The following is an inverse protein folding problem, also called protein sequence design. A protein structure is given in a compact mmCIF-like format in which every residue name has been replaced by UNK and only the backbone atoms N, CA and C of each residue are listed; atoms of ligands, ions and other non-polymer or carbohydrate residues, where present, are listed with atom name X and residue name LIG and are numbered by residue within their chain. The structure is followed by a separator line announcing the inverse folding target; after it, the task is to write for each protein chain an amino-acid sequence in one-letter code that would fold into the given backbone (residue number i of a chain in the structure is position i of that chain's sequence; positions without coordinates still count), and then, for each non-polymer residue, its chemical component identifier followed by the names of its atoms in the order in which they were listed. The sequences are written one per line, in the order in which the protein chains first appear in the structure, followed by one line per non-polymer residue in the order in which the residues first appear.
data_IF_646795235564
#
_entry.id   IF_646795235564
#
_cell.length_a   1.000
_cell.length_b   1.000
_cell.length_c   1.000
_cell.angle_alpha   90.00
_cell.angle_beta   90.00
_cell.angle_gamma   90.00
#
_symmetry.space_group_name_H-M   'P 1'
#
loop_
_entity.id
_entity.type
_entity.pdbx_description
1 polymer ?
#
# COMPACT_ATOMS: atom_id res chain seq x y z
N UNK A 1 30.79 -40.22 -4.53
CA UNK A 1 30.52 -39.46 -3.22
C UNK A 1 28.80 -39.19 -3.07
N UNK A 2 28.00 -39.85 -2.01
CA UNK A 2 26.37 -39.27 -1.99
C UNK A 2 26.50 -38.21 -0.73
N UNK A 3 26.26 -37.36 -0.18
CA UNK A 3 25.47 -36.58 0.89
C UNK A 3 24.51 -37.17 1.47
N UNK A 4 24.46 -37.85 2.33
CA UNK A 4 22.97 -38.62 3.27
C UNK A 4 22.13 -37.72 4.71
N UNK A 5 23.06 -36.21 5.02
CA UNK A 5 22.61 -35.37 6.17
C UNK A 5 23.61 -33.97 5.69
N UNK A 6 23.35 -33.14 6.11
CA UNK A 6 24.01 -31.98 6.18
C UNK A 6 23.33 -30.81 7.60
N UNK A 7 23.76 -30.29 8.40
CA UNK A 7 23.82 -29.81 9.44
C UNK A 7 24.26 -28.40 9.33
N UNK A 8 24.15 -27.13 9.06
CA UNK A 8 24.53 -26.16 9.39
C UNK A 8 24.04 -24.99 10.37
N UNK A 9 25.09 -24.65 11.46
CA UNK A 9 24.86 -23.81 12.50
C UNK A 9 25.38 -22.33 12.20
N UNK A 10 24.82 -21.30 12.31
CA UNK A 10 25.40 -19.79 12.88
C UNK A 10 26.55 -19.23 11.30
N UNK A 11 25.96 -19.64 9.81
CA UNK A 11 26.60 -19.67 9.04
C UNK A 11 26.09 -18.41 7.98
N UNK A 12 26.47 -17.14 7.74
CA UNK A 12 25.78 -16.26 7.01
C UNK A 12 24.97 -16.04 7.72
N UNK A 13 23.29 -16.32 7.21
CA UNK A 13 22.19 -16.14 7.54
C UNK A 13 21.09 -17.16 7.91
N UNK A 14 21.94 -18.38 7.94
CA UNK A 14 21.32 -19.27 8.94
C UNK A 14 22.14 -19.75 9.82
N UNK A 15 20.93 -19.78 10.91
CA UNK A 15 20.80 -19.79 12.04
C UNK A 15 21.28 -21.09 12.46
N UNK A 16 20.24 -22.18 11.78
CA UNK A 16 20.49 -23.67 11.86
C UNK A 16 19.50 -24.08 10.72
N UNK A 17 20.11 -24.67 10.05
CA UNK A 17 19.58 -25.38 9.38
C UNK A 17 20.06 -27.37 9.06
N UNK A 18 18.94 -28.26 9.30
CA UNK A 18 19.34 -29.90 9.22
C UNK A 18 18.59 -30.48 7.76
N UNK A 19 18.98 -30.93 6.93
CA UNK A 19 18.41 -31.72 6.33
C UNK A 19 18.85 -33.29 6.04
N UNK A 20 18.51 -34.34 6.67
CA UNK A 20 18.63 -35.56 6.62
C UNK A 20 17.51 -36.29 5.50
N UNK A 21 18.26 -37.59 5.35
CA UNK A 21 17.62 -38.49 4.93
C UNK A 21 17.74 -38.26 3.24
N UNK A 22 18.79 -37.51 2.66
CA UNK A 22 18.97 -37.15 1.30
C UNK A 22 18.87 -38.13 0.61
N UNK A 23 18.06 -38.48 -0.13
CA UNK A 23 18.24 -39.97 -1.07
C UNK A 23 19.07 -39.81 -2.06
N UNK A 24 19.72 -41.06 -2.45
CA UNK A 24 21.20 -41.77 -2.72
C UNK A 24 20.44 -41.50 -4.27
N UNK A 25 19.81 -41.28 -5.17
CA UNK A 25 19.58 -40.76 -6.43
C UNK A 25 18.48 -39.80 -6.44
N UNK A 26 18.69 -38.87 -7.52
CA UNK A 26 17.52 -37.96 -8.59
C UNK A 26 18.35 -36.74 -8.37
N UNK A 27 17.56 -35.74 -8.75
CA UNK A 27 17.62 -34.60 -8.81
C UNK A 27 17.33 -33.42 -7.80
N UNK A 28 18.00 -33.11 -6.94
CA UNK A 28 17.43 -32.26 -5.74
C UNK A 28 17.71 -30.73 -6.14
N UNK A 29 16.27 -30.33 -6.28
CA UNK A 29 16.15 -28.65 -6.73
C UNK A 29 15.93 -27.87 -5.02
N UNK A 30 17.01 -27.26 -5.08
CA UNK A 30 16.73 -26.25 -3.95
C UNK A 30 16.15 -24.69 -4.26
N UNK A 31 14.77 -24.58 -4.31
CA UNK A 31 13.56 -23.42 -4.48
C UNK A 31 13.32 -22.03 -3.28
N UNK A 32 12.78 -21.18 -3.83
CA UNK A 32 12.47 -20.30 -2.59
C UNK A 32 13.08 -18.81 -3.54
N UNK A 33 12.45 -17.66 -2.70
CA UNK A 33 12.95 -16.20 -3.16
C UNK A 33 14.21 -15.89 -2.62
N UNK A 34 14.91 -14.77 -3.94
CA UNK A 34 16.38 -14.83 -3.31
C UNK A 34 16.48 -14.16 -2.42
N UNK A 35 17.48 -14.18 -1.54
CA UNK A 35 18.26 -13.88 -0.05
C UNK A 35 18.17 -14.75 0.91
N UNK A 36 16.85 -15.88 0.78
CA UNK A 36 16.53 -17.25 1.51
C UNK A 36 17.89 -18.06 1.79
N UNK A 37 19.07 -17.87 1.52
CA UNK A 37 20.19 -18.75 1.73
C UNK A 37 20.34 -19.62 0.99
N UNK A 38 19.84 -19.70 -0.45
CA UNK A 38 19.72 -21.06 -1.21
C UNK A 38 21.36 -21.27 -1.57
N UNK A 39 22.00 -20.12 -1.88
CA UNK A 39 23.77 -20.04 -2.63
C UNK A 39 24.51 -20.20 -1.20
N UNK A 40 24.34 -19.85 0.23
CA UNK A 40 24.68 -19.87 1.53
C UNK A 40 24.99 -21.50 1.80
N UNK A 41 23.79 -22.24 1.23
CA UNK A 41 23.80 -23.78 1.84
C UNK A 41 24.87 -24.90 0.83
N UNK A 42 25.15 -24.25 -0.59
CA UNK A 42 25.85 -24.47 -1.77
C UNK A 42 27.48 -23.96 -0.98
N UNK A 43 27.66 -23.05 -0.58
CA UNK A 43 28.52 -22.35 0.15
C UNK A 43 29.44 -23.08 0.96
N UNK A 44 28.19 -23.37 2.19
CA UNK A 44 28.59 -24.20 3.23
C UNK A 44 29.34 -25.47 3.58
N UNK A 45 28.68 -26.39 2.17
CA UNK A 45 29.19 -27.63 2.03
C UNK A 45 30.52 -27.31 1.20
N UNK A 46 30.74 -26.41 0.02
CA UNK A 46 32.43 -26.33 -0.34
C UNK A 46 33.21 -25.98 0.68
N UNK A 47 32.63 -25.32 1.93
CA UNK A 47 33.21 -24.76 2.77
C UNK A 47 33.63 -25.79 3.39
N UNK A 48 32.62 -26.67 4.19
CA UNK A 48 33.18 -28.31 4.74
C UNK A 48 33.98 -29.01 4.06
N UNK A 49 33.95 -29.00 2.71
CA UNK A 49 34.66 -30.05 1.79
C UNK A 49 36.36 -29.59 1.93
N UNK A 50 36.79 -28.38 1.67
CA UNK A 50 37.57 -27.80 0.79
C UNK A 50 38.49 -26.71 1.81
N UNK A 51 38.03 -26.36 3.06
CA UNK A 51 38.38 -25.15 3.76
C UNK A 51 39.12 -25.62 5.40
N UNK A 52 40.07 -25.82 5.47
CA UNK A 52 40.60 -26.18 7.07
C UNK A 52 40.26 -25.29 7.73
N UNK A 53 39.95 -25.70 8.89
CA UNK A 53 39.27 -25.78 10.05
C UNK A 53 39.84 -24.17 10.75
N UNK A 54 41.27 -24.02 10.60
CA UNK A 54 41.97 -22.85 10.72
C UNK A 54 41.97 -21.50 10.03
N UNK A 55 41.58 -22.17 9.07
CA UNK A 55 41.44 -20.93 8.11
C UNK A 55 40.93 -19.80 8.51
N UNK A 56 41.54 -18.64 8.59
CA UNK A 56 41.32 -16.84 8.37
C UNK A 56 41.24 -16.35 7.44
N UNK A 57 40.66 -17.32 6.33
CA UNK A 57 40.71 -16.22 4.74
C UNK A 57 39.52 -15.78 4.66
N UNK A 58 39.33 -14.05 3.65
CA UNK A 58 38.27 -13.53 3.86
C UNK A 58 36.81 -14.34 4.07
N UNK A 59 36.61 -15.59 2.84
CA UNK A 59 35.84 -16.12 2.77
C UNK A 59 35.21 -16.83 4.12
N UNK A 60 36.33 -17.17 5.12
CA UNK A 60 35.64 -18.05 5.72
C UNK A 60 35.15 -16.67 7.29
N UNK A 61 35.76 -15.77 7.32
CA UNK A 61 35.21 -14.71 8.06
C UNK A 61 33.80 -13.89 7.28
N UNK A 62 33.83 -14.23 6.51
CA UNK A 62 32.27 -13.80 5.52
C UNK A 62 31.16 -14.61 5.88
N UNK A 63 31.26 -15.89 6.02
CA UNK A 63 30.63 -16.88 6.96
C UNK A 63 29.96 -16.32 7.95
N UNK A 64 30.73 -15.95 8.95
CA UNK A 64 30.36 -16.00 10.12
C UNK A 64 28.82 -14.87 10.45
N UNK A 65 27.52 -14.79 10.95
CA UNK A 65 26.74 -14.33 11.57
C UNK A 65 27.05 -12.78 11.91
N UNK A 66 26.10 -12.06 11.05
CA UNK A 66 26.45 -10.50 11.77
C UNK A 66 26.29 -10.19 13.15
N UNK A 67 26.96 -9.40 13.61
CA UNK A 67 25.90 -9.46 15.23
C UNK A 67 25.98 -10.42 16.21
N UNK A 68 27.10 -11.61 15.76
CA UNK A 68 26.73 -12.84 16.81
C UNK A 68 28.09 -13.91 16.78
N UNK A 69 28.92 -13.75 18.16
CA UNK A 69 30.21 -14.04 18.55
C UNK A 69 30.16 -15.58 18.59
N UNK A 70 29.83 -15.72 17.29
CA UNK A 70 29.43 -17.68 17.23
C UNK A 70 30.76 -17.42 16.45
N UNK A 71 31.28 -18.80 15.65
CA UNK A 71 31.46 -19.32 14.98
C UNK A 71 30.86 -20.32 13.99
N UNK A 72 30.68 -20.23 12.93
CA UNK A 72 30.30 -21.24 11.55
C UNK A 72 30.30 -22.36 11.87
N UNK A 73 29.65 -23.12 11.82
CA UNK A 73 29.70 -24.71 11.66
C UNK A 73 29.16 -25.26 11.08
N UNK A 74 29.94 -26.33 10.25
CA UNK A 74 28.43 -27.40 9.33
C UNK A 74 29.52 -29.09 9.40
N UNK A 75 27.99 -29.81 9.77
CA UNK A 75 28.30 -31.12 9.87
C UNK A 75 27.85 -31.78 8.56
N UNK A 76 28.59 -32.73 7.79
CA UNK A 76 27.99 -33.54 6.99
C UNK A 76 28.44 -34.93 7.13
N UNK A 77 27.02 -36.18 6.80
CA UNK A 77 27.18 -37.16 6.19
C UNK A 77 27.43 -37.78 4.91
N UNK A 78 28.28 -38.13 4.81
CA UNK A 78 28.72 -38.81 3.24
C UNK A 78 28.44 -40.30 3.10
N UNK A 79 28.07 -41.00 2.47
CA UNK A 79 28.76 -41.99 1.70
C UNK A 79 29.91 -42.32 0.78
N UNK A 80 30.98 -42.68 1.19
CA UNK A 80 32.56 -42.68 0.56
C UNK A 80 32.65 -43.75 0.42
N UNK A 81 33.07 -44.33 -0.83
CA UNK A 81 34.24 -45.35 -0.48
C UNK A 81 33.57 -46.51 0.09
N UNK A 82 32.46 -46.62 -0.06
CA UNK A 82 31.36 -47.91 0.63
C UNK A 82 31.50 -47.59 1.76
N UNK A 83 31.99 -46.54 2.63
CA UNK A 83 31.96 -45.87 4.02
C UNK A 83 31.27 -45.01 4.16
N UNK A 84 30.57 -45.25 5.73
CA UNK A 84 29.71 -43.97 6.11
C UNK A 84 30.71 -42.74 6.70
N UNK A 85 30.75 -41.56 6.17
CA UNK A 85 31.68 -40.56 6.54
C UNK A 85 31.47 -39.03 6.85
N UNK A 86 31.72 -39.23 8.65
CA UNK A 86 30.92 -37.97 9.02
C UNK A 86 32.14 -36.77 9.34
N UNK A 87 31.48 -35.87 8.78
CA UNK A 87 32.82 -35.02 8.69
C UNK A 87 32.28 -33.01 9.51
N UNK A 88 32.99 -32.72 10.65
CA UNK A 88 32.24 -31.36 10.92
C UNK A 88 33.80 -30.72 10.95
N UNK A 89 33.27 -29.40 11.09
CA UNK A 89 34.06 -28.73 10.87
C UNK A 89 33.57 -27.26 11.53
N UNK A 90 34.25 -26.36 12.38
CA UNK A 90 33.71 -25.28 13.19
C UNK A 90 35.29 -23.99 12.94
N UNK A 91 34.74 -23.25 12.33
CA UNK A 91 35.59 -22.22 11.84
C UNK A 91 35.58 -20.84 12.93
N UNK A 92 36.48 -19.94 12.95
CA UNK A 92 36.41 -18.84 13.99
C UNK A 92 36.33 -19.37 15.36
N UNK A 93 35.50 -19.24 15.65
CA UNK A 93 35.22 -19.11 16.96
C UNK A 93 35.24 -20.69 17.73
N UNK A 94 36.07 -20.91 18.59
CA UNK A 94 36.66 -22.87 18.86
C UNK A 94 36.84 -23.57 17.80
N UNK A 95 37.86 -22.79 16.66
CA UNK A 95 38.12 -23.55 15.35
C UNK A 95 38.12 -25.53 15.83
N UNK A 96 38.04 -26.37 14.91
CA UNK A 96 37.99 -27.76 15.21
C UNK A 96 37.49 -28.60 14.32
N UNK A 97 38.15 -29.67 13.75
CA UNK A 97 37.79 -30.62 12.90
C UNK A 97 37.43 -31.84 13.52
N UNK A 98 36.13 -32.84 13.16
CA UNK A 98 36.19 -33.74 13.62
C UNK A 98 35.82 -34.96 12.82
N UNK A 99 36.41 -35.58 12.11
CA UNK A 99 36.05 -36.90 11.40
C UNK A 99 35.80 -38.70 11.65
N UNK A 100 34.75 -39.13 11.34
CA UNK A 100 34.53 -40.30 11.76
C UNK A 100 34.12 -40.88 10.13
N UNK A 101 35.30 -42.22 10.37
CA UNK A 101 34.92 -43.53 9.20
C UNK A 101 34.23 -44.79 10.03
N UNK A 102 33.36 -45.10 9.51
CA UNK A 102 32.77 -46.49 9.33
C UNK A 102 34.02 -47.24 9.64
N UNK A 103 34.37 -48.16 10.48
CA UNK A 103 35.11 -49.07 10.48
C UNK A 103 36.45 -48.57 10.11
N UNK A 104 37.16 -47.71 10.41
CA UNK A 104 38.70 -46.86 10.57
C UNK A 104 38.88 -46.53 11.66
N UNK A 105 38.14 -45.74 12.21
CA UNK A 105 38.23 -44.75 13.56
C UNK A 105 37.63 -43.38 13.30
N UNK A 106 37.79 -42.52 14.80
CA UNK A 106 37.64 -40.97 14.82
C UNK A 106 38.80 -40.75 14.56
N UNK A 107 39.06 -39.13 14.21
CA UNK A 107 40.11 -38.32 14.12
C UNK A 107 39.45 -36.77 14.51
N UNK A 108 40.30 -35.74 14.90
CA UNK A 108 40.02 -34.47 15.33
C UNK A 108 41.33 -33.55 14.96
N UNK A 109 41.07 -32.41 14.42
CA UNK A 109 42.18 -31.25 14.49
C UNK A 109 42.50 -31.62 12.90
N UNK A 110 44.00 -31.24 12.90
CA UNK A 110 44.66 -31.29 11.42
C UNK A 110 44.32 -33.19 10.93
N UNK A 111 44.66 -33.85 11.82
CA UNK A 111 44.45 -35.19 11.31
C UNK A 111 43.38 -35.50 11.26
N UNK A 112 42.04 -34.71 11.46
CA UNK A 112 40.64 -35.43 10.54
C UNK A 112 40.59 -35.03 9.24
N UNK A 113 41.87 -33.46 9.08
CA UNK A 113 41.80 -32.87 7.84
C UNK A 113 42.51 -33.75 6.78
N UNK A 114 43.53 -34.13 7.37
CA UNK A 114 44.46 -34.57 6.57
C UNK A 114 44.19 -36.56 5.90
N UNK A 115 43.53 -37.09 7.05
CA UNK A 115 42.74 -38.35 6.63
C UNK A 115 41.79 -38.18 5.98
N UNK A 116 41.02 -36.80 6.01
CA UNK A 116 39.60 -36.91 4.87
C UNK A 116 40.31 -36.67 3.71
N UNK A 117 41.08 -35.64 3.45
CA UNK A 117 41.59 -35.59 2.21
C UNK A 117 42.08 -37.08 1.54
N UNK A 118 43.20 -37.39 2.18
CA UNK A 118 43.66 -38.52 1.75
C UNK A 118 42.48 -39.37 1.01
N UNK A 119 41.22 -40.05 1.94
CA UNK A 119 40.26 -40.67 2.07
C UNK A 119 39.01 -40.09 0.68
N UNK A 120 39.28 -38.55 0.52
CA UNK A 120 38.74 -38.12 -0.42
C UNK A 120 39.25 -38.42 -2.02
N UNK A 121 40.40 -38.25 -1.99
CA UNK A 121 41.48 -38.34 -2.97
C UNK A 121 41.31 -39.77 -3.61
N UNK A 122 41.19 -40.84 -2.75
CA UNK A 122 41.13 -42.00 -2.97
C UNK A 122 39.86 -42.31 -4.13
N UNK A 123 38.86 -41.74 -3.25
CA UNK A 123 37.31 -42.40 -4.29
C UNK A 123 36.72 -41.20 -4.75
N UNK A 124 37.10 -39.94 -4.92
CA UNK A 124 36.46 -38.96 -5.95
C UNK A 124 37.42 -38.63 -6.88
N UNK A 125 37.57 -38.34 -8.04
CA UNK A 125 38.33 -37.52 -9.13
C UNK A 125 37.56 -36.44 -8.62
N UNK A 126 39.05 -35.57 -8.53
CA UNK A 126 38.96 -34.12 -7.97
C UNK A 126 38.34 -33.37 -9.49
N UNK A 127 39.18 -33.76 -10.75
CA UNK A 127 38.86 -33.17 -11.83
C UNK A 127 37.02 -33.35 -12.09
N UNK A 128 36.48 -34.65 -11.78
CA UNK A 128 35.29 -34.25 -12.27
C UNK A 128 34.36 -33.74 -11.03
N UNK A 129 34.63 -33.86 -9.50
CA UNK A 129 34.39 -33.01 -8.73
C UNK A 129 34.50 -31.16 -8.81
N UNK A 130 35.27 -30.74 -9.13
CA UNK A 130 35.79 -29.18 -9.60
C UNK A 130 34.69 -29.32 -10.74
N UNK A 131 34.70 -30.00 -11.95
CA UNK A 131 34.39 -29.50 -13.55
C UNK A 131 32.32 -29.60 -13.17
N UNK A 132 32.05 -30.22 -12.23
CA UNK A 132 30.74 -30.60 -11.72
C UNK A 132 29.98 -29.53 -10.76
N UNK A 133 30.69 -29.13 -10.08
CA UNK A 133 30.61 -28.06 -8.62
C UNK A 133 30.58 -26.64 -9.19
N UNK A 134 29.31 -26.24 -9.93
CA UNK A 134 28.67 -24.36 -10.63
C UNK A 134 28.70 -23.40 -9.68
N UNK A 135 29.51 -22.67 -9.37
CA UNK A 135 29.21 -21.62 -8.42
C UNK A 135 28.38 -20.81 -9.01
N UNK A 136 27.37 -20.00 -8.49
CA UNK A 136 26.58 -19.02 -9.31
C UNK A 136 27.26 -17.53 -9.27
N UNK A 137 27.65 -17.44 -10.55
CA UNK A 137 28.56 -15.89 -11.13
C UNK A 137 29.54 -16.58 -11.47
N UNK A 138 30.16 -18.13 -11.81
CA UNK A 138 31.61 -18.14 -11.99
C UNK A 138 30.85 -19.28 -13.44
N UNK A 139 30.52 -18.44 -14.47
CA UNK A 139 30.45 -19.26 -15.90
C UNK A 139 32.27 -19.24 -16.08
N UNK A 140 33.43 -20.03 -15.35
CA UNK A 140 34.24 -20.61 -15.48
C UNK A 140 34.65 -21.98 -15.29
N UNK A 141 34.32 -22.58 -16.72
CA UNK A 141 34.64 -23.53 -17.89
C UNK A 141 33.52 -23.79 -18.71
N UNK A 142 33.91 -23.40 -20.28
CA UNK A 142 33.41 -24.48 -20.78
C UNK A 142 33.37 -25.87 -20.86
N UNK A 143 32.50 -26.78 -20.00
CA UNK A 143 32.83 -28.62 -19.59
C UNK A 143 33.84 -29.16 -20.86
N UNK A 144 34.77 -29.15 -20.86
CA UNK A 144 35.75 -29.65 -21.78
C UNK A 144 35.50 -31.28 -21.45
N UNK A 145 34.10 -31.92 -21.26
CA UNK A 145 34.24 -33.06 -21.01
C UNK A 145 34.94 -34.03 -21.77
N UNK A 146 35.56 -33.64 -23.05
CA UNK A 146 36.78 -34.72 -23.56
C UNK A 146 38.33 -35.09 -22.85
N UNK A 147 38.29 -33.98 -20.99
CA UNK A 147 39.22 -34.44 -20.62
C UNK A 147 39.19 -35.19 -19.28
N UNK A 148 37.75 -35.30 -19.01
CA UNK A 148 37.58 -35.93 -17.95
C UNK A 148 37.29 -37.86 -18.27
N UNK A 149 38.18 -38.99 -17.58
CA UNK A 149 37.81 -39.87 -18.29
C UNK A 149 37.05 -40.82 -17.85
N UNK A 150 36.82 -40.91 -16.34
CA UNK A 150 36.04 -41.40 -15.29
C UNK A 150 34.59 -40.74 -15.46
N UNK A 151 34.32 -40.03 -16.39
CA UNK A 151 32.79 -39.42 -16.62
C UNK A 151 32.63 -39.94 -18.16
N UNK A 152 33.85 -39.87 -19.40
CA UNK A 152 33.21 -40.67 -20.05
C UNK A 152 33.01 -42.03 -20.19
N UNK A 153 33.72 -42.76 -19.65
CA UNK A 153 33.28 -44.02 -19.14
C UNK A 153 31.98 -44.38 -18.40
N UNK A 154 31.87 -43.74 -17.53
CA UNK A 154 30.19 -44.00 -17.21
C UNK A 154 29.60 -43.90 -17.97
N UNK A 155 29.53 -42.84 -18.74
CA UNK A 155 28.42 -42.30 -19.51
C UNK A 155 28.68 -43.29 -20.90
N UNK A 156 29.43 -44.11 -21.19
CA UNK A 156 30.13 -44.90 -22.33
C UNK A 156 29.06 -46.28 -21.47
N UNK A 157 29.40 -46.48 -19.90
CA UNK A 157 28.72 -47.93 -19.80
C UNK A 157 27.59 -47.45 -19.38
N UNK A 158 26.85 -46.20 -19.06
CA UNK A 158 25.35 -45.62 -19.03
C UNK A 158 24.45 -46.17 -20.17
N UNK A 159 25.28 -45.44 -21.22
CA UNK A 159 24.64 -45.42 -22.89
C UNK A 159 24.40 -47.34 -23.15
N UNK A 160 24.73 -48.21 -22.14
CA UNK A 160 24.58 -49.54 -22.68
C UNK A 160 25.75 -50.30 -23.84
N UNK A 161 26.75 -49.64 -23.58
CA UNK A 161 27.90 -49.68 -24.88
C UNK A 161 29.10 -50.88 -24.49
N UNK A 162 28.87 -51.32 -22.79
CA UNK A 162 29.73 -52.51 -22.68
C UNK A 162 29.89 -53.73 -23.27
N UNK A 163 29.97 -53.85 -24.63
CA UNK A 163 30.79 -55.08 -25.28
C UNK A 163 31.83 -54.54 -26.22
N UNK A 164 33.06 -54.24 -26.09
CA UNK A 164 33.38 -55.83 -26.88
C UNK A 164 35.48 -54.63 -26.84
N UNK A 165 36.52 -56.12 -26.12
CA UNK A 165 37.51 -55.86 -26.52
C UNK A 165 38.63 -55.34 -25.62
N UNK A 166 39.14 -56.05 -24.54
CA UNK A 166 40.34 -56.18 -23.84
C UNK A 166 41.34 -56.18 -24.74
N UNK A 167 41.65 -54.63 -24.96
CA UNK A 167 43.35 -54.49 -25.52
C UNK A 167 44.00 -53.20 -25.25
N UNK A 168 45.08 -53.07 -25.10
CA UNK A 168 45.82 -51.94 -24.44
C UNK A 168 46.14 -51.72 -25.51
N UNK A 169 46.74 -50.40 -25.75
CA UNK A 169 47.69 -49.48 -26.62
C UNK A 169 46.77 -48.19 -27.71
N UNK A 170 46.90 -47.15 -27.01
CA UNK A 170 47.22 -46.10 -27.82
C UNK A 170 46.95 -45.95 -29.41
N UNK A 171 46.06 -45.58 -29.35
CA UNK A 171 45.69 -44.10 -30.93
C UNK A 171 44.23 -43.77 -31.11
N UNK A 172 44.66 -42.57 -30.86
CA UNK A 172 43.33 -41.68 -31.48
C UNK A 172 42.32 -41.10 -30.49
N UNK A 173 42.37 -39.63 -30.25
CA UNK A 173 41.76 -38.58 -29.67
C UNK A 173 40.46 -38.03 -29.75
N UNK A 174 39.52 -38.91 -30.52
CA UNK A 174 38.52 -38.19 -30.78
C UNK A 174 37.41 -39.16 -31.17
N UNK A 175 37.10 -40.97 -30.70
CA UNK A 175 36.09 -41.62 -31.33
C UNK A 175 36.09 -41.75 -29.78
N UNK A 176 34.76 -41.03 -28.68
CA UNK A 176 34.05 -42.36 -28.01
C UNK A 176 33.52 -41.28 -26.48
N UNK A 177 33.39 -39.80 -27.40
CA UNK A 177 32.19 -39.25 -26.66
C UNK A 177 30.60 -40.33 -26.79
N UNK A 178 30.48 -40.85 -25.77
CA UNK A 178 28.91 -41.64 -26.17
C UNK A 178 28.15 -41.60 -26.98
N UNK A 179 27.09 -41.98 -27.64
CA UNK A 179 26.07 -41.87 -28.23
C UNK A 179 25.01 -40.87 -27.34
N UNK A 180 24.54 -41.15 -26.30
CA UNK A 180 23.71 -40.47 -25.43
C UNK A 180 24.25 -38.94 -25.21
N UNK A 181 26.09 -38.89 -25.07
CA UNK A 181 26.03 -37.07 -25.28
C UNK A 181 26.05 -36.60 -26.67
N UNK A 182 26.33 -37.26 -27.90
CA UNK A 182 25.87 -36.93 -28.98
C UNK A 182 24.60 -36.36 -29.08
N UNK A 183 23.66 -37.08 -28.69
CA UNK A 183 22.47 -37.04 -28.72
C UNK A 183 21.94 -35.51 -27.77
N UNK A 184 22.34 -35.32 -27.00
CA UNK A 184 22.40 -34.33 -25.82
C UNK A 184 22.78 -32.80 -26.80
N UNK A 185 23.95 -33.19 -27.24
CA UNK A 185 24.25 -32.03 -28.01
C UNK A 185 23.99 -31.46 -29.06
N UNK A 186 23.53 -32.59 -29.71
CA UNK A 186 22.44 -32.27 -31.10
C UNK A 186 21.13 -32.10 -30.52
N UNK A 187 20.74 -32.11 -29.16
CA UNK A 187 19.38 -31.31 -28.69
C UNK A 187 19.49 -29.98 -28.82
N UNK A 188 20.96 -29.68 -28.05
CA UNK A 188 21.30 -28.20 -27.63
C UNK A 188 21.23 -27.43 -28.63
N UNK A 189 21.76 -28.01 -29.81
CA UNK A 189 22.42 -27.51 -31.05
C UNK A 189 21.08 -27.05 -31.77
N UNK A 190 19.98 -28.00 -31.74
CA UNK A 190 18.73 -27.33 -32.17
C UNK A 190 18.22 -25.56 -31.47
N UNK A 191 18.37 -25.48 -30.34
CA UNK A 191 18.05 -24.10 -29.78
C UNK A 191 19.42 -23.16 -29.25
N UNK A 192 20.52 -23.80 -29.18
CA UNK A 192 21.50 -22.65 -28.99
C UNK A 192 22.85 -23.16 -30.14
N UNK A 193 23.49 -22.61 -30.49
CA UNK A 193 24.77 -22.29 -31.51
C UNK A 193 25.95 -23.05 -29.98
N UNK A 194 26.92 -23.64 -30.70
CA UNK A 194 28.06 -24.00 -29.79
C UNK A 194 28.64 -23.13 -28.76
N UNK A 195 28.63 -21.85 -28.93
CA UNK A 195 28.96 -20.78 -28.35
C UNK A 195 27.80 -19.80 -27.50
N UNK A 196 26.67 -20.90 -27.14
CA UNK A 196 25.52 -21.07 -26.61
C UNK A 196 24.63 -19.52 -26.37
N UNK A 197 25.29 -19.00 -28.00
CA UNK A 197 23.42 -17.79 -28.67
C UNK A 197 22.43 -18.86 -29.19
N UNK A 198 21.42 -18.23 -28.58
CA UNK A 198 20.37 -19.08 -28.86
C UNK A 198 20.33 -18.59 -30.30
N UNK A 199 19.94 -19.72 -31.32
CA UNK A 199 19.38 -20.05 -32.31
C UNK A 199 18.01 -19.16 -33.33
N UNK A 200 18.20 -18.99 -34.34
CA UNK A 200 17.09 -17.63 -34.83
C UNK A 200 15.94 -18.81 -35.00
N UNK A 201 15.35 -19.65 -34.38
CA UNK A 201 14.25 -20.84 -34.46
C UNK A 201 13.78 -20.43 -32.67
N UNK A 202 14.87 -20.38 -32.05
CA UNK A 202 14.67 -20.47 -30.29
C UNK A 202 14.11 -18.64 -30.09
N UNK A 203 14.99 -18.25 -30.88
CA UNK A 203 14.32 -16.63 -31.17
C UNK A 203 12.72 -16.36 -31.50
N UNK A 204 12.94 -17.23 -32.51
CA UNK A 204 11.27 -16.49 -32.68
C UNK A 204 10.43 -17.67 -32.28
N UNK A 205 10.29 -18.52 -31.30
CA UNK A 205 9.58 -19.17 -30.15
C UNK A 205 9.38 -17.91 -29.22
N UNK A 206 10.57 -17.70 -28.74
CA UNK A 206 10.52 -16.55 -27.68
C UNK A 206 9.77 -15.46 -27.73
N UNK A 207 9.97 -15.35 -29.31
CA UNK A 207 9.53 -13.46 -29.76
C UNK A 207 7.80 -14.07 -29.76
N UNK A 208 7.73 -15.07 -30.40
CA UNK A 208 6.01 -15.33 -30.23
C UNK A 208 5.22 -15.16 -28.84
N UNK A 209 5.97 -16.06 -27.91
CA UNK A 209 5.66 -16.61 -26.68
C UNK A 209 5.41 -14.74 -26.01
N UNK A 210 6.48 -13.91 -26.15
CA UNK A 210 6.64 -12.43 -26.00
C UNK A 210 5.17 -11.77 -26.47
N UNK A 211 5.13 -11.93 -27.80
CA UNK A 211 3.91 -11.03 -28.44
C UNK A 211 2.79 -11.94 -28.21
N UNK A 212 2.44 -13.18 -28.06
CA UNK A 212 0.97 -13.66 -27.26
C UNK A 212 0.88 -12.92 -25.97
N UNK A 213 1.65 -13.20 -25.31
CA UNK A 213 1.94 -12.94 -23.87
C UNK A 213 1.01 -11.55 -23.34
N UNK A 214 1.67 -9.96 -24.67
CA UNK A 214 1.93 -8.64 -24.68
C UNK A 214 0.27 -8.86 -25.04
N UNK A 215 -0.04 -9.17 -26.14
CA UNK A 215 -1.67 -9.59 -26.73
C UNK A 215 -2.82 -10.15 -25.84
N UNK A 216 -2.37 -11.41 -25.22
CA UNK A 216 -3.40 -11.26 -24.03
C UNK A 216 -3.97 -10.38 -22.55
N UNK A 217 -2.39 -9.45 -22.29
CA UNK A 217 -2.28 -8.81 -21.33
C UNK A 217 -3.30 -7.37 -21.67
N UNK A 218 -3.11 -6.88 -22.80
CA UNK A 218 -3.89 -5.91 -23.18
C UNK A 218 -5.41 -6.13 -23.50
N UNK A 219 -5.28 -7.39 -24.42
CA UNK A 219 -6.83 -7.57 -24.41
C UNK A 219 -7.78 -7.57 -22.98
N UNK A 220 -7.15 -8.09 -21.99
CA UNK A 220 -7.39 -8.48 -20.69
C UNK A 220 -7.66 -7.25 -20.26
N UNK A 221 -6.44 -6.02 -20.25
CA UNK A 221 -7.22 -4.38 -19.93
C UNK A 221 -7.90 -4.21 -20.53
N UNK A 222 -8.38 -3.96 -21.87
CA UNK A 222 -9.59 -3.96 -22.65
C UNK A 222 -10.77 -4.30 -22.20
N UNK A 223 -11.40 -5.87 -21.54
CA UNK A 223 -12.22 -5.82 -20.90
C UNK A 223 -12.33 -5.73 -19.84
N UNK A 224 -11.45 -5.42 -19.02
CA UNK A 224 -11.54 -4.34 -17.68
C UNK A 224 -12.37 -3.45 -17.43
N UNK A 225 -11.48 -2.42 -18.88
CA UNK A 225 -12.51 -1.12 -19.43
C UNK A 225 -13.83 -0.94 -19.50
N UNK A 226 -14.01 -1.94 -20.74
CA UNK A 226 -15.60 -2.05 -20.67
C UNK A 226 -16.30 -2.97 -19.76
N UNK A 227 -15.66 -3.54 -18.94
CA UNK A 227 -16.67 -4.01 -18.02
C UNK A 227 -16.94 -2.49 -16.91
N UNK A 228 -15.98 -2.19 -16.28
CA UNK A 228 -16.19 -0.28 -16.10
C UNK A 228 -17.01 0.44 -16.27
N UNK A 229 -16.66 0.67 -18.00
CA UNK A 229 -18.22 1.04 -18.64
C UNK A 229 -19.57 0.30 -18.59
N UNK A 230 -19.26 -0.64 -18.84
CA UNK A 230 -20.92 -1.14 -18.62
C UNK A 230 -21.18 -1.12 -17.16
N UNK A 231 -20.65 -1.01 -16.32
CA UNK A 231 -21.38 -1.00 -14.68
C UNK A 231 -21.46 0.56 -14.87
N UNK A 232 -20.92 1.75 -14.85
CA UNK A 232 -20.95 2.63 -15.24
C UNK A 232 -22.15 3.45 -15.98
N UNK A 233 -22.55 2.77 -17.07
CA UNK A 233 -23.81 2.93 -17.87
C UNK A 233 -24.83 2.36 -17.41
N UNK A 234 -25.08 1.49 -16.38
CA UNK A 234 -25.74 0.48 -15.82
C UNK A 234 -26.30 1.78 -14.14
N UNK A 235 -25.20 2.10 -13.82
CA UNK A 235 -25.51 3.12 -12.60
C UNK A 235 -26.07 4.37 -12.92
N UNK A 236 -25.32 4.96 -13.97
CA UNK A 236 -26.27 6.51 -14.46
C UNK A 236 -28.06 6.24 -15.20
N UNK A 237 -27.98 5.04 -16.21
CA UNK A 237 -29.27 4.32 -16.27
C UNK A 237 -29.94 4.28 -15.26
N UNK A 238 -29.81 3.53 -13.80
CA UNK A 238 -30.55 3.44 -12.37
C UNK A 238 -30.90 4.64 -12.15
N UNK A 239 -29.88 5.44 -12.03
CA UNK A 239 -30.05 6.99 -11.22
C UNK A 239 -30.39 7.97 -11.90
N UNK A 240 -30.49 7.62 -13.44
CA UNK A 240 -31.79 8.70 -14.08
C UNK A 240 -32.81 8.33 -13.85
N UNK A 241 -33.07 7.10 -14.42
CA UNK A 241 -34.62 6.26 -14.06
C UNK A 241 -35.45 6.91 -12.27
N UNK A 242 -34.36 7.13 -11.70
CA UNK A 242 -35.07 7.49 -10.32
C UNK A 242 -35.02 8.44 -10.29
N UNK A 243 -34.16 9.06 -10.82
CA UNK A 243 -34.56 11.23 -10.59
C UNK A 243 -35.64 11.14 -11.93
N UNK A 244 -36.11 10.67 -12.73
CA UNK A 244 -37.19 10.80 -13.46
C UNK A 244 -38.40 10.28 -13.04
N UNK A 245 -38.67 9.67 -12.05
CA UNK A 245 -39.64 8.78 -11.36
C UNK A 245 -39.65 10.12 -9.94
N UNK A 246 -38.75 10.57 -9.50
CA UNK A 246 -39.43 11.60 -8.31
C UNK A 246 -39.25 13.28 -8.57
N UNK A 247 -39.07 13.07 -10.05
CA UNK A 247 -38.93 14.31 -11.00
C UNK A 247 -40.60 15.30 -10.84
N UNK A 248 -41.83 14.18 -10.96
CA UNK A 248 -43.02 14.73 -10.96
C UNK A 248 -43.21 15.20 -9.40
N UNK A 249 -43.07 14.58 -8.69
CA UNK A 249 -43.53 14.68 -7.13
C UNK A 249 -42.58 15.90 -6.48
N UNK A 250 -41.29 16.40 -7.12
CA UNK A 250 -41.13 17.29 -6.64
C UNK A 250 -41.23 18.69 -7.34
N UNK A 251 -41.88 18.74 -8.24
CA UNK A 251 -42.65 19.72 -9.13
C UNK A 251 -44.11 20.20 -8.24
N UNK A 252 -44.67 19.21 -8.18
CA UNK A 252 -46.01 19.61 -7.65
C UNK A 252 -45.35 20.17 -6.30
N UNK A 253 -44.57 19.62 -5.27
CA UNK A 253 -43.75 20.20 -3.84
C UNK A 253 -43.51 21.90 -3.99
N UNK A 254 -42.82 22.27 -5.33
CA UNK A 254 -42.58 23.37 -5.72
C UNK A 254 -43.69 24.09 -5.93
N UNK A 255 -44.71 23.73 -6.77
CA UNK A 255 -46.03 24.19 -6.86
C UNK A 255 -46.87 24.80 -5.87
N UNK A 256 -46.62 24.04 -5.01
CA UNK A 256 -47.74 23.88 -3.50
C UNK A 256 -46.71 25.16 -2.93
N UNK A 257 -45.50 24.80 -2.66
CA UNK A 257 -44.99 25.95 -1.72
C UNK A 257 -44.92 27.07 -2.27
N UNK A 258 -44.64 27.16 -3.19
CA UNK A 258 -45.26 28.41 -4.23
C UNK A 258 -46.31 28.96 -4.19
N UNK A 259 -47.12 28.15 -4.42
CA UNK A 259 -49.12 29.17 -3.97
C UNK A 259 -49.17 29.13 -2.82
N UNK A 260 -48.72 28.50 -1.55
CA UNK A 260 -48.83 29.10 -0.17
C UNK A 260 -47.62 30.42 0.15
N UNK A 261 -46.39 30.43 -0.62
CA UNK A 261 -45.86 31.61 -0.32
C UNK A 261 -46.71 32.46 -0.89
N UNK A 262 -46.87 32.66 -2.16
CA UNK A 262 -47.89 33.89 -2.60
C UNK A 262 -48.91 34.50 -2.02
N UNK A 263 -49.80 33.18 -1.45
CA UNK A 263 -51.06 33.71 -0.55
C UNK A 263 -50.15 34.01 0.97
N UNK A 264 -49.35 33.60 1.79
CA UNK A 264 -48.98 34.37 2.60
C UNK A 264 -48.18 35.73 2.34
N UNK A 265 -47.54 36.19 0.95
CA UNK A 265 -47.20 36.97 0.80
C UNK A 265 -48.14 38.11 0.60
N UNK A 266 -49.46 37.79 -0.13
CA UNK A 266 -50.69 38.65 0.11
C UNK A 266 -51.35 38.76 0.65
N UNK A 267 -51.49 37.99 2.04
CA UNK A 267 -51.68 38.18 3.80
C UNK A 267 -50.58 39.13 4.55
N UNK A 268 -49.55 38.91 3.92
CA UNK A 268 -48.21 39.74 4.48
C UNK A 268 -48.38 41.58 4.04
N UNK A 269 -48.66 41.72 3.11
CA UNK A 269 -49.02 42.95 2.18
C UNK A 269 -50.87 43.93 2.71
N UNK A 270 -51.55 42.48 3.32
CA UNK A 270 -52.89 43.42 3.61
C UNK A 270 -52.67 43.96 5.08
N UNK A 271 -51.54 43.05 5.53
CA UNK A 271 -51.28 43.27 7.20
C UNK A 271 -50.80 44.56 7.21
N UNK A 272 -49.49 44.98 6.57
CA UNK A 272 -48.51 46.13 6.38
C UNK A 272 -49.76 47.39 5.62
N UNK A 273 -51.07 46.77 5.40
CA UNK A 273 -51.83 47.91 4.82
C UNK A 273 -52.61 48.65 6.02
N UNK A 274 -52.78 47.44 6.75
CA UNK A 274 -54.09 47.29 7.76
C UNK A 274 -52.86 48.44 8.98
N UNK A 275 -51.94 47.99 9.05
CA UNK A 275 -50.95 48.41 10.19
C UNK A 275 -50.88 50.03 9.80
N UNK A 276 -50.94 50.66 8.54
CA UNK A 276 -50.61 51.86 7.97
C UNK A 276 -51.90 52.41 8.71
N UNK A 277 -52.77 51.97 7.69
CA UNK A 277 -54.33 52.64 7.94
C UNK A 277 -54.54 52.71 9.74
N UNK A 278 -54.32 51.71 10.51
CA UNK A 278 -54.31 51.63 11.75
C UNK A 278 -53.99 53.21 12.54
N UNK A 279 -52.18 52.94 12.15
CA UNK A 279 -51.58 53.95 12.75
C UNK A 279 -52.27 55.37 12.17
N UNK A 280 -52.58 55.78 11.19
CA UNK A 280 -53.11 57.01 10.12
C UNK A 280 -54.33 56.99 11.51
N UNK A 281 -55.45 56.19 11.58
CA UNK A 281 -56.65 56.26 12.15
C UNK A 281 -56.10 56.66 13.57
N UNK A 282 -55.08 56.17 14.24
CA UNK A 282 -54.48 56.83 15.67
C UNK A 282 -54.26 58.23 15.48
N UNK A 283 -53.39 58.28 14.82
CA UNK A 283 -52.89 59.90 14.39
C UNK A 283 -53.95 60.96 14.02
N UNK A 284 -55.74 60.43 13.30
CA UNK A 284 -56.69 61.59 13.22
C UNK A 284 -57.36 61.49 15.17
N UNK A 285 -57.44 60.75 15.04
CA UNK A 285 -57.70 60.59 16.75
C UNK A 285 -57.39 61.36 17.91
N UNK A 286 -55.93 61.13 17.89
CA UNK A 286 -55.12 61.84 18.69
C UNK A 286 -55.87 63.49 18.29
N UNK A 287 -55.59 63.74 17.10
CA UNK A 287 -55.96 64.86 16.54
C UNK A 287 -57.13 65.26 17.01
N UNK A 288 -58.38 64.93 17.05
CA UNK A 288 -59.87 64.95 17.23
C UNK A 288 -59.45 65.67 18.93
N UNK A 289 -59.07 64.19 19.48
CA UNK A 289 -58.94 64.38 21.27
C UNK A 289 -58.23 65.99 21.27
N UNK A 290 -56.85 66.04 20.95
CA UNK A 290 -56.66 67.48 21.01
C UNK A 290 -57.54 68.99 20.67
N UNK A 291 -58.52 68.76 19.54
CA UNK A 291 -59.13 69.56 18.87
C UNK A 291 -60.76 69.60 20.07
N UNK A 292 -60.86 68.78 20.89
CA UNK A 292 -61.68 68.40 21.78
C UNK A 292 -61.34 69.26 22.79
N UNK A 293 -60.30 68.68 23.19
CA UNK A 293 -59.64 69.55 24.76
C UNK A 293 -59.57 70.98 24.85
N UNK A 294 -59.00 71.55 23.60
CA UNK A 294 -58.79 72.82 23.22
C UNK A 294 -60.22 73.68 22.95
N UNK A 295 -60.99 73.10 22.29
CA UNK A 295 -62.39 73.49 22.77
C UNK A 295 -63.01 73.39 23.85
N UNK A 296 -63.09 72.79 24.48
CA UNK A 296 -63.64 72.71 26.06
C UNK A 296 -62.71 73.99 26.92
N UNK A 297 -61.19 73.75 26.63
CA UNK A 297 -60.65 75.14 27.23
C UNK A 297 -61.19 76.40 26.63
N UNK A 298 -61.50 76.71 25.18
CA UNK A 298 -61.97 77.65 25.04
C UNK A 298 -63.57 78.13 25.34
N UNK A 299 -64.85 76.67 25.84
CA UNK A 299 -65.78 77.18 26.31
C UNK A 299 -65.49 77.48 27.98
N UNK A 300 -64.34 77.21 28.56
CA UNK A 300 -63.94 77.72 29.65
C UNK A 300 -63.78 78.97 29.72
N UNK A 301 -62.94 79.32 29.16
CA UNK A 301 -62.32 80.86 28.96
C UNK A 301 -63.65 81.82 28.46
N UNK A 302 -64.42 81.22 27.53
CA UNK A 302 -65.85 81.90 26.98
C UNK A 302 -66.60 82.58 28.36
N UNK A 303 -66.92 81.20 29.12
CA UNK A 303 -67.83 81.60 30.14
C UNK A 303 -67.38 82.11 31.53
N UNK A 304 -66.10 82.19 31.72
CA UNK A 304 -65.07 82.48 32.84
C UNK A 304 -65.52 84.62 32.12
N UNK A 305 -65.25 84.65 30.82
CA UNK A 305 -65.50 85.55 30.04
C UNK A 305 -66.79 86.48 30.45
N UNK A 306 -67.80 85.74 30.00
CA UNK A 306 -68.48 86.18 30.16
C UNK A 306 -69.45 86.46 32.25
N UNK A 307 -68.57 85.56 32.87
CA UNK A 307 -69.18 85.83 34.30
C UNK A 307 -68.25 87.54 34.48
N UNK A 308 -66.72 87.48 33.78
CA UNK A 308 -66.20 88.97 34.10
C UNK A 308 -66.99 90.07 33.56
N UNK A 309 -67.92 89.72 31.97
CA UNK A 309 -68.49 90.85 31.63
C UNK A 309 -69.74 90.92 32.34
N UNK A 310 -70.18 90.24 32.80
CA UNK A 310 -71.88 90.37 33.94
C UNK A 310 -71.41 90.92 35.27
N UNK A 311 -70.09 90.69 36.03
CA UNK A 311 -69.79 91.59 37.07
C UNK A 311 -69.47 93.06 36.91
N UNK A 312 -68.78 92.91 35.50
CA UNK A 312 -68.58 94.78 35.25
C UNK A 312 -70.05 95.37 34.75
N UNK A 313 -70.65 94.57 34.36
CA UNK A 313 -72.04 95.50 34.10
C UNK A 313 -72.48 95.61 35.38
N UNK A 314 -72.71 94.46 36.41
CA UNK A 314 -73.63 94.90 37.58
C UNK A 314 -72.53 96.44 37.83
N UNK A 315 -71.28 95.93 38.06
CA UNK A 315 -70.76 97.43 38.78
C UNK A 315 -70.49 98.96 38.01
N UNK A 316 -71.05 98.51 36.63
CA UNK A 316 -71.05 99.75 35.75
C UNK A 316 -72.71 100.11 36.36
N UNK A 317 -73.63 99.62 36.65
CA UNK A 317 -74.90 100.05 37.27
C UNK A 317 -74.79 101.04 38.55
N UNK A 318 -73.69 99.91 39.46
CA UNK A 318 -73.51 100.27 40.80
C UNK A 318 -72.86 101.93 40.75
N UNK A 319 -71.98 102.08 39.55
CA UNK A 319 -70.95 103.20 39.41
C UNK A 319 -71.90 104.24 38.97
N UNK A 320 -72.86 103.90 37.79
CA UNK A 320 -73.81 104.99 37.36
C UNK A 320 -74.77 105.49 38.23
N UNK A 321 -75.78 104.88 39.38
CA UNK A 321 -76.52 104.84 39.93
C UNK A 321 -75.23 105.81 41.32
N UNK A 322 -74.19 105.81 41.59
CA UNK A 322 -73.25 106.45 42.28
C UNK A 322 -73.00 107.63 41.90
N UNK A 323 -73.04 107.39 40.65
CA UNK A 323 -72.87 108.87 39.79
C UNK A 323 -74.44 110.18 39.44
N UNK A 324 -75.04 109.43 39.49
CA UNK A 324 -76.29 110.15 39.69
C UNK A 324 -76.72 110.37 41.00
N UNK A 325 -76.43 109.57 42.03
CA UNK A 325 -76.53 110.03 43.54
C UNK A 325 -75.81 111.33 43.64
N UNK A 326 -74.52 111.41 43.19
CA UNK A 326 -73.71 112.04 43.27
C UNK A 326 -74.11 114.14 42.77
N UNK A 327 -74.73 113.22 41.51
CA UNK A 327 -75.21 114.57 40.45
C UNK A 327 -76.44 115.02 41.22
N UNK A 328 -77.29 113.71 41.99
CA UNK A 328 -78.44 114.72 42.78
C UNK A 328 -77.55 115.46 44.37
N UNK A 329 -76.64 115.07 45.02
CA UNK A 329 -76.21 115.58 45.77
C UNK A 329 -75.64 117.13 45.11
N UNK A 330 -74.80 116.87 44.18
CA UNK A 330 -74.21 118.49 43.79
C UNK A 330 -75.21 119.43 43.58
N UNK A 331 -76.79 118.87 42.62
CA UNK A 331 -77.47 119.49 42.14
C UNK A 331 -78.48 120.43 43.99
N UNK A 332 -78.48 119.39 44.92
CA UNK A 332 -78.89 119.68 46.62
C UNK A 332 -78.13 120.72 46.59
N UNK A 333 -76.93 120.37 47.23
CA UNK A 333 -75.74 121.66 47.54
C UNK A 333 -75.62 122.82 46.39
N UNK A 334 -75.78 123.07 45.09
CA UNK A 334 -76.01 123.74 44.52
C UNK A 334 -77.42 124.70 44.51
N UNK A 335 -78.41 124.33 44.88
CA UNK A 335 -79.62 124.75 45.43
C UNK A 335 -79.95 125.03 46.48
N UNK A 336 -78.69 124.48 47.64
CA UNK A 336 -79.09 125.38 48.87
C UNK A 336 -77.95 126.53 48.74
N UNK A 337 -77.30 126.57 47.74
CA UNK A 337 -76.60 127.77 47.53
C UNK A 337 -76.79 129.38 46.83
N UNK A 338 -78.43 129.19 46.06
CA UNK A 338 -79.20 129.94 45.90
C UNK A 338 -80.19 130.56 46.31
#
# INVERSE_FOLDING_TARGET
MLITDIEIRDFKTIRHLRWSNIPDHGVFVIHGDNEQGKSTVLEAIAQVLHTKHSSRAQAVKDAQPLGSDVGPQVTVNLTLGGKNVRLFKQWLKTPRAELTISGDGSYTGGDAEQRFEEFFHKHVDQTLFTALYNRQGSMVHPLVLGGITSLTQVLAEASGMSEVGNSGHAQTRDAETGPLLVRIIGEYHKYYTQRGKPTKQFQAHHDRVAAATQAAQEAASRLEELHHHVAEVERITAARMAAERELPGQREIRDACHEDYEAARQIQHQAEQLDRDQELARVRLQAAEAALAKRLELMESEWAGRERVDKLEAALVDLRQAAEAEDERSATLTAARA
#
